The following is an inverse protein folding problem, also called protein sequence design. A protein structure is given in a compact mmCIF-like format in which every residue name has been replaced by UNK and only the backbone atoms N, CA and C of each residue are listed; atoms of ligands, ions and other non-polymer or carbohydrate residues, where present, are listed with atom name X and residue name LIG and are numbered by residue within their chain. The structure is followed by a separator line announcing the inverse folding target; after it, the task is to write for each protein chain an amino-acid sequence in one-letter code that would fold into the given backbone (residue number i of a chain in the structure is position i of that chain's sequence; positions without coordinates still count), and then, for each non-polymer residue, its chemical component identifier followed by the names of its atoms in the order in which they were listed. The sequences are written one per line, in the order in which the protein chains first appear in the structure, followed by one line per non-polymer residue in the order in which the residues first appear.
data_IF_098466011418
#
_entry.id   IF_098466011418
#
_cell.length_a   1.000
_cell.length_b   1.000
_cell.length_c   1.000
_cell.angle_alpha   90.00
_cell.angle_beta   90.00
_cell.angle_gamma   90.00
#
_symmetry.space_group_name_H-M   'P 1'
#
loop_
_entity.id
_entity.type
_entity.pdbx_description
1 polymer ?
#
# COMPACT_ATOMS: atom_id res chain seq x y z
N UNK A 1 -13.24 -8.04 -8.56
CA UNK A 1 -11.82 -7.34 -8.49
C UNK A 1 -11.79 -6.90 -6.75
N UNK A 2 -11.32 -7.17 -5.84
CA UNK A 2 -11.11 -7.23 -4.51
C UNK A 2 -10.57 -5.59 -4.76
N UNK A 3 -11.16 -4.60 -3.40
CA UNK A 3 -10.75 -3.53 -3.38
C UNK A 3 -8.85 -2.88 -3.10
N UNK A 4 -8.72 -4.12 -2.93
CA UNK A 4 -6.91 -4.05 -1.85
C UNK A 4 -6.06 -4.11 -4.10
N UNK A 5 -6.30 -4.89 -4.42
CA UNK A 5 -5.57 -4.91 -5.71
C UNK A 5 -6.00 -3.89 -7.03
N UNK A 6 -6.58 -2.87 -6.61
CA UNK A 6 -7.10 -2.11 -7.74
C UNK A 6 -5.98 -0.41 -6.60
N UNK A 7 -6.50 -0.79 -5.27
CA UNK A 7 -4.66 0.13 -4.77
C UNK A 7 -3.51 -0.10 -5.08
N UNK A 8 -3.24 -1.29 -4.86
CA UNK A 8 -2.01 -1.50 -5.32
C UNK A 8 -1.85 -1.26 -7.00
N UNK A 9 -2.80 -1.09 -8.00
CA UNK A 9 -2.73 -0.99 -9.06
C UNK A 9 -2.43 0.56 -9.00
N UNK A 10 -3.30 1.22 -8.38
CA UNK A 10 -3.05 2.78 -8.13
C UNK A 10 -1.81 3.12 -7.31
N UNK A 11 -1.13 3.04 -6.91
CA UNK A 11 0.18 2.78 -6.20
C UNK A 11 1.26 3.02 -7.02
N UNK A 12 0.96 1.77 -8.54
CA UNK A 12 2.23 1.71 -9.50
C UNK A 12 1.82 2.34 -10.27
N UNK A 13 0.87 2.94 -10.41
CA UNK A 13 0.19 3.97 -11.57
C UNK A 13 0.90 5.37 -11.23
N UNK A 14 0.53 5.94 -10.05
CA UNK A 14 1.08 6.91 -9.70
C UNK A 14 2.58 7.14 -9.47
N UNK A 15 3.16 5.88 -9.10
CA UNK A 15 4.46 5.82 -9.45
C UNK A 15 5.10 5.66 -10.93
N UNK A 16 4.18 5.55 -12.06
CA UNK A 16 4.70 6.21 -13.07
C UNK A 16 5.21 4.94 -13.76
N UNK A 17 5.25 3.54 -13.01
CA UNK A 17 5.61 2.19 -13.29
C UNK A 17 4.27 1.33 -13.29
N UNK A 18 4.75 0.36 -13.94
CA UNK A 18 4.02 -1.15 -14.20
C UNK A 18 3.57 -2.03 -12.71
N UNK A 19 2.88 -2.64 -12.32
CA UNK A 19 2.80 -3.79 -11.54
C UNK A 19 3.84 -4.53 -11.37
N UNK A 20 4.28 -4.62 -13.12
CA UNK A 20 5.34 -5.88 -12.53
C UNK A 20 6.84 -5.18 -12.58
N UNK A 21 7.09 -4.04 -12.63
CA UNK A 21 8.03 -2.96 -12.49
C UNK A 21 8.03 -2.59 -10.73
N UNK A 22 7.29 -2.33 -10.08
CA UNK A 22 7.07 -2.70 -8.73
C UNK A 22 7.19 -3.46 -7.94
N UNK A 23 7.05 -5.16 -8.97
CA UNK A 23 6.96 -6.28 -7.89
C UNK A 23 8.67 -6.28 -7.68
N UNK A 24 9.44 -6.20 -9.59
CA UNK A 24 10.49 -6.18 -9.32
C UNK A 24 11.33 -5.36 -8.29
N UNK A 25 10.95 -4.30 -8.03
CA UNK A 25 11.05 -3.04 -7.11
C UNK A 25 11.26 -3.77 -5.73
N UNK A 26 10.49 -4.00 -5.18
CA UNK A 26 10.14 -4.63 -4.12
C UNK A 26 10.69 -6.43 -3.80
N UNK A 27 11.26 -7.33 -5.03
CA UNK A 27 12.06 -7.76 -4.87
C UNK A 27 13.46 -7.27 -5.08
N UNK A 28 13.77 -6.90 -5.49
CA UNK A 28 15.33 -5.57 -5.59
C UNK A 28 15.51 -5.13 -3.97
N UNK A 29 14.58 -4.80 -3.34
CA UNK A 29 14.52 -4.29 -1.92
C UNK A 29 14.62 -5.21 -0.54
N UNK A 30 15.08 -6.62 -1.33
CA UNK A 30 14.22 -7.44 -0.18
C UNK A 30 12.59 -8.51 0.00
N UNK A 31 11.94 -7.34 -0.56
CA UNK A 31 10.32 -7.39 0.05
C UNK A 31 9.51 -8.48 -0.63
N UNK A 32 9.22 -9.77 0.07
CA UNK A 32 8.36 -10.08 -0.70
C UNK A 32 6.83 -9.73 -1.36
N UNK A 33 6.63 -9.69 -2.69
CA UNK A 33 5.13 -9.15 -3.03
C UNK A 33 3.68 -9.47 -2.40
N UNK A 34 3.79 -10.85 -1.89
CA UNK A 34 2.66 -11.12 -1.16
C UNK A 34 2.35 -10.89 -0.05
N UNK A 35 3.35 -10.38 1.23
CA UNK A 35 3.83 -9.79 2.07
C UNK A 35 3.37 -8.66 1.95
N UNK A 36 3.70 -7.61 0.99
CA UNK A 36 3.42 -5.93 0.97
C UNK A 36 2.09 -6.29 0.47
N UNK A 37 1.70 -7.34 -0.73
CA UNK A 37 -0.23 -6.88 -0.46
C UNK A 37 -0.82 -7.48 0.24
N UNK A 38 -0.44 -8.43 1.39
CA UNK A 38 -1.29 -8.71 2.61
C UNK A 38 -1.55 -7.58 3.52
N UNK A 39 0.02 -6.62 3.93
CA UNK A 39 -0.24 -5.30 4.44
C UNK A 39 -1.03 -4.22 4.11
N UNK A 40 -1.07 -3.81 2.82
CA UNK A 40 -2.33 -3.16 1.86
C UNK A 40 -3.20 -3.65 2.10
N UNK A 41 -3.99 -4.55 2.29
CA UNK A 41 -5.35 -5.52 2.43
C UNK A 41 -5.40 -5.14 3.83
N UNK A 42 -4.67 -5.43 4.90
CA UNK A 42 -5.21 -5.56 6.32
C UNK A 42 -5.23 -3.55 6.70
N UNK A 43 -4.17 -2.92 6.56
CA UNK A 43 -4.50 -1.16 6.42
C UNK A 43 -5.92 -1.36 5.87
N UNK A 44 -6.28 -1.41 4.38
CA UNK A 44 -7.70 -0.84 3.81
C UNK A 44 -8.64 -1.89 4.56
N UNK A 45 -8.63 -2.98 5.30
CA UNK A 45 -9.50 -3.60 6.13
C UNK A 45 -9.92 -2.43 7.55
N UNK A 46 -8.41 -2.28 8.47
CA UNK A 46 -8.84 -1.48 9.24
C UNK A 46 -9.12 -0.03 8.89
N UNK A 47 -8.90 0.70 7.97
CA UNK A 47 -9.43 2.29 7.35
C UNK A 47 -11.12 1.35 7.64
N UNK A 48 -11.53 0.94 6.46
CA UNK A 48 -13.31 0.23 6.16
C UNK A 48 -13.82 -0.01 7.69
N UNK A 49 -13.47 -0.72 8.87
CA UNK A 49 -13.46 -0.87 10.27
C UNK A 49 -13.74 0.76 10.63
N UNK A 50 -13.02 1.37 10.77
CA UNK A 50 -12.85 2.95 11.69
C UNK A 50 -13.71 3.65 10.57
N UNK A 51 -14.09 3.39 9.66
CA UNK A 51 -14.87 4.27 9.20
C UNK A 51 -16.73 3.98 9.58
N UNK A 52 -16.70 2.80 9.50
CA UNK A 52 -17.97 1.88 9.81
C UNK A 52 -18.53 2.09 11.41
N UNK A 53 -16.94 2.23 12.38
CA UNK A 53 -17.22 2.83 13.55
C UNK A 53 -18.17 4.29 14.28
N UNK A 54 -17.50 4.81 13.54
CA UNK A 54 -17.29 6.41 13.60
C UNK A 54 -18.70 7.35 12.58
N UNK A 55 -19.58 7.61 12.83
CA UNK A 55 -19.76 9.54 12.03
C UNK A 55 -19.02 10.01 11.98
N UNK A 56 -18.18 10.91 11.03
CA UNK A 56 -17.27 12.23 11.52
C UNK A 56 -15.77 11.63 11.65
N UNK A 57 -15.14 11.44 10.58
CA UNK A 57 -13.85 12.06 10.82
C UNK A 57 -13.41 12.38 9.46
N UNK A 58 -13.14 13.85 8.58
CA UNK A 58 -13.07 13.80 7.25
C UNK A 58 -11.54 13.64 7.42
N UNK A 59 -10.84 12.59 7.01
CA UNK A 59 -9.94 12.30 6.87
C UNK A 59 -9.58 11.42 5.21
N UNK A 60 -9.07 12.88 4.31
CA UNK A 60 -8.28 11.91 3.07
C UNK A 60 -7.86 10.29 2.90
N UNK A 61 -8.10 10.10 1.67
CA UNK A 61 -8.19 8.40 1.27
C UNK A 61 -7.99 7.51 1.78
N UNK A 62 -7.76 6.45 1.94
CA UNK A 62 -7.13 4.99 2.38
C UNK A 62 -6.01 4.92 1.02
N UNK A 63 -6.24 5.38 -0.16
CA UNK A 63 -5.14 5.13 -0.83
C UNK A 63 -3.97 6.47 -0.72
N UNK A 64 -4.07 7.05 -0.16
CA UNK A 64 -2.67 8.06 0.46
C UNK A 64 -1.91 7.88 1.91
N UNK A 65 -2.62 6.65 2.88
CA UNK A 65 -1.80 6.15 3.50
C UNK A 65 -1.32 5.12 3.42
N UNK A 66 -2.04 4.05 2.45
CA UNK A 66 -1.56 2.88 1.41
C UNK A 66 -0.10 3.49 0.94
N UNK A 67 -0.36 4.88 -0.10
CA UNK A 67 0.55 4.99 -0.39
C UNK A 67 1.87 5.41 0.48
N UNK A 68 1.48 6.34 1.80
CA UNK A 68 2.50 6.50 2.63
C UNK A 68 2.89 5.12 2.87
N UNK A 69 2.52 4.33 3.42
CA UNK A 69 2.87 2.72 3.79
C UNK A 69 3.96 2.21 2.99
N UNK A 70 3.55 2.21 1.55
CA UNK A 70 4.20 1.78 0.57
C UNK A 70 5.82 2.00 0.82
N UNK A 71 5.45 3.69 0.24
CA UNK A 71 6.67 4.58 0.92
C UNK A 71 7.67 4.54 1.79
N UNK A 72 7.22 4.04 2.73
CA UNK A 72 7.98 4.17 3.77
C UNK A 72 8.60 2.29 4.88
N UNK A 73 7.51 1.45 3.56
CA UNK A 73 8.29 0.09 3.66
C UNK A 73 9.30 -0.04 2.93
N UNK A 74 9.25 0.57 1.32
CA UNK A 74 10.49 0.91 0.95
C UNK A 74 11.46 1.28 1.61
N UNK A 75 11.57 2.48 1.99
CA UNK A 75 12.56 3.91 2.58
C UNK A 75 13.15 2.57 3.66
N UNK A 76 12.58 1.93 5.15
CA UNK A 76 12.37 1.50 6.04
C UNK A 76 14.07 0.56 5.67
N UNK A 77 13.96 -0.62 4.65
CA UNK A 77 14.76 -1.01 4.47
C UNK A 77 16.17 -0.71 3.85
N UNK A 78 16.32 0.71 3.32
CA UNK A 78 17.10 1.62 3.23
C UNK A 78 18.31 1.73 4.24
N UNK A 79 17.50 2.13 5.53
CA UNK A 79 18.56 2.71 6.58
C UNK A 79 19.15 1.20 7.46
N UNK A 80 19.21 0.62 7.15
CA UNK A 80 19.70 -0.80 7.39
C UNK A 80 20.70 -1.13 7.24
N UNK A 81 21.75 -0.65 6.12
CA UNK A 81 22.97 -1.27 5.40
C UNK A 81 24.26 -0.16 6.04
#
# INVERSE_FOLDING_TARGET
MSSWNQAIANIAKQNNMTLDQMRSRLAYDGLNYNTYRNQIRKEMIISEVRNNEGASSHHHPAAQEVESLAQQVGNQNDAKH
#
